data_IF_018249664908
#
_entry.id   IF_018249664908
#
_cell.length_a   1.000
_cell.length_b   1.000
_cell.length_c   1.000
_cell.angle_alpha   90.00
_cell.angle_beta   90.00
_cell.angle_gamma   90.00
#
_symmetry.space_group_name_H-M   'P 1'
#
loop_
_entity.id
_entity.type
_entity.pdbx_description
1 polymer ?
#
# COMPACT_ATOMS: atom_id res chain seq x y z
N UNK A 1 1.63 -6.56 -24.14
CA UNK A 1 1.56 -6.69 -22.17
C UNK A 1 0.55 -5.46 -22.52
N UNK A 2 -0.20 -6.28 -21.41
CA UNK A 2 -1.36 -4.99 -21.11
C UNK A 2 -1.29 -4.26 -19.80
N UNK A 3 -1.64 -3.03 -19.66
CA UNK A 3 -1.75 -2.45 -18.75
C UNK A 3 -2.47 -3.14 -17.00
N UNK A 4 -3.18 -4.01 -17.48
CA UNK A 4 -3.84 -4.68 -16.06
C UNK A 4 -2.58 -5.50 -15.53
N UNK A 5 -1.66 -6.07 -16.08
CA UNK A 5 -0.43 -7.23 -15.60
C UNK A 5 0.72 -5.92 -14.37
N UNK A 6 0.75 -5.14 -15.30
CA UNK A 6 1.42 -3.60 -14.33
C UNK A 6 0.97 -3.52 -13.64
N UNK A 7 -0.49 -3.46 -13.45
CA UNK A 7 -0.98 -2.48 -12.30
C UNK A 7 -1.38 -3.40 -11.67
N UNK A 8 -1.39 -5.18 -11.42
CA UNK A 8 -1.42 -6.09 -10.72
C UNK A 8 -0.65 -6.05 -10.19
N UNK A 9 0.62 -6.20 -11.10
CA UNK A 9 2.04 -6.23 -10.14
C UNK A 9 2.58 -5.34 -8.74
N UNK A 10 1.99 -3.72 -8.95
CA UNK A 10 2.31 -2.89 -8.52
C UNK A 10 1.50 -2.74 -7.24
N UNK A 11 -0.17 -3.57 -7.24
CA UNK A 11 -0.89 -3.40 -6.17
C UNK A 11 -0.38 -4.55 -5.62
N UNK A 12 0.33 -5.34 -6.28
CA UNK A 12 0.68 -6.66 -4.72
C UNK A 12 1.60 -5.75 -4.04
N UNK A 13 3.00 -5.31 -4.88
CA UNK A 13 3.96 -4.75 -4.48
C UNK A 13 3.18 -3.84 -3.08
N UNK A 14 2.73 -3.20 -3.64
CA UNK A 14 2.39 -2.07 -2.23
C UNK A 14 1.37 -2.85 -1.05
N UNK A 15 0.81 -4.22 -1.35
CA UNK A 15 0.06 -4.83 -0.52
C UNK A 15 0.97 -5.53 0.21
N UNK A 16 2.07 -6.24 -0.22
CA UNK A 16 3.46 -6.76 0.42
C UNK A 16 4.29 -5.30 1.69
N UNK A 17 4.41 -4.52 0.94
CA UNK A 17 4.48 -3.23 1.89
C UNK A 17 3.92 -3.11 3.17
N UNK A 18 2.76 -2.83 2.99
CA UNK A 18 1.81 -3.03 4.08
C UNK A 18 2.04 -4.16 5.13
N UNK A 19 1.67 -5.15 4.80
CA UNK A 19 2.19 -6.52 5.17
C UNK A 19 3.29 -6.37 6.08
N UNK A 20 4.59 -6.61 5.68
CA UNK A 20 5.38 -5.85 6.14
C UNK A 20 5.88 -4.55 7.35
N UNK A 21 4.72 -3.79 7.04
CA UNK A 21 4.72 -2.74 8.18
C UNK A 21 4.03 -2.94 8.95
N UNK A 22 2.81 -3.70 8.80
CA UNK A 22 2.19 -4.52 9.98
C UNK A 22 3.11 -5.29 10.90
N UNK A 23 3.89 -6.43 10.37
CA UNK A 23 4.41 -7.04 10.69
C UNK A 23 5.62 -6.82 12.04
N UNK A 24 5.95 -5.72 11.16
CA UNK A 24 7.39 -4.87 12.26
C UNK A 24 6.58 -4.31 13.99
N UNK A 25 5.52 -3.76 13.33
CA UNK A 25 4.69 -3.60 14.67
C UNK A 25 4.28 -4.60 15.60
N UNK A 26 3.42 -5.14 15.03
CA UNK A 26 3.12 -6.80 15.26
C UNK A 26 4.46 -7.48 16.53
N UNK A 27 5.40 -7.76 15.90
CA UNK A 27 6.51 -8.00 16.50
C UNK A 27 7.87 -7.45 18.20
N UNK A 28 6.36 -5.80 17.81
CA UNK A 28 7.28 -5.47 18.82
C UNK A 28 8.33 -4.72 18.82
N UNK A 29 8.97 -4.76 17.61
CA UNK A 29 10.28 -4.40 17.32
C UNK A 29 10.14 -2.54 17.59
N UNK A 30 8.85 -2.20 17.47
CA UNK A 30 9.50 -0.53 18.01
C UNK A 30 8.56 -0.63 19.19
N UNK A 31 9.69 0.45 20.00
CA UNK A 31 9.66 0.30 21.22
C UNK A 31 9.44 1.68 21.56
N UNK A 32 9.45 2.51 20.90
CA UNK A 32 9.44 4.15 20.97
C UNK A 32 8.23 4.51 20.37
N UNK A 33 7.66 5.22 20.77
CA UNK A 33 5.96 6.06 20.29
C UNK A 33 6.23 6.92 19.20
N UNK A 34 7.42 7.24 18.46
CA UNK A 34 7.96 8.11 17.41
C UNK A 34 7.91 6.79 16.72
N UNK A 35 8.48 5.45 16.87
CA UNK A 35 8.68 4.66 15.67
C UNK A 35 7.62 3.99 15.53
N UNK A 36 6.59 4.19 16.27
CA UNK A 36 5.22 3.28 16.07
C UNK A 36 4.39 4.60 14.95
N UNK A 37 4.25 5.58 15.54
CA UNK A 37 3.46 6.91 14.93
C UNK A 37 4.43 7.02 13.41
N UNK A 38 5.29 6.50 12.95
CA UNK A 38 6.08 6.50 11.92
C UNK A 38 5.54 5.64 11.30
N UNK A 39 5.45 4.26 11.60
CA UNK A 39 5.00 3.25 10.96
C UNK A 39 3.44 3.22 10.63
N UNK A 40 2.98 4.08 11.40
CA UNK A 40 1.67 4.18 11.14
C UNK A 40 1.08 5.44 9.68
N UNK A 41 2.20 6.18 10.12
CA UNK A 41 2.01 7.08 8.95
C UNK A 41 2.71 6.24 7.26
N UNK A 42 3.66 5.33 7.76
CA UNK A 42 3.86 4.63 6.75
C UNK A 42 2.93 3.61 5.55
N UNK A 43 1.86 3.20 6.45
CA UNK A 43 1.10 2.47 6.44
C UNK A 43 -0.20 3.15 5.55
N UNK A 44 -0.69 4.40 6.13
CA UNK A 44 -1.55 5.37 5.94
C UNK A 44 -1.12 5.55 4.04
N UNK A 45 -0.07 5.77 4.41
CA UNK A 45 0.46 6.08 2.71
C UNK A 45 0.55 5.12 1.50
N UNK A 46 0.88 4.26 2.05
CA UNK A 46 0.74 3.16 1.68
C UNK A 46 -0.71 2.64 1.19
N UNK A 47 -1.79 2.69 2.25
CA UNK A 47 -3.19 2.73 1.56
C UNK A 47 -3.61 3.77 0.59
N UNK A 48 -3.14 5.21 0.87
CA UNK A 48 -3.42 6.05 -0.03
C UNK A 48 -3.45 6.00 -1.92
N UNK A 49 -2.42 5.60 -1.60
CA UNK A 49 -1.54 5.04 -2.79
C UNK A 49 -2.01 3.88 -4.12
N UNK A 50 -2.86 3.10 -2.48
CA UNK A 50 -3.21 1.74 -3.21
C UNK A 50 -4.83 2.06 -3.43
N UNK A 51 -5.66 3.01 -2.82
CA UNK A 51 -6.57 3.69 -3.65
C UNK A 51 -6.42 4.36 -4.88
N UNK A 52 -5.84 4.80 -4.80
CA UNK A 52 -5.71 6.29 -5.77
C UNK A 52 -5.58 4.78 -7.16
N UNK A 53 -4.26 4.06 -6.95
CA UNK A 53 -4.23 3.53 -8.51
C UNK A 53 -5.63 2.75 -8.47
N UNK A 54 -6.58 2.11 -7.73
CA UNK A 54 -7.36 1.31 -7.84
C UNK A 54 -8.54 2.72 -8.17
N UNK A 55 -8.82 3.68 -8.16
CA UNK A 55 -9.68 4.63 -8.73
C UNK A 55 -8.93 4.67 -10.26
N UNK A 56 -7.91 5.10 -9.98
CA UNK A 56 -7.34 5.28 -11.59
C UNK A 56 -8.11 3.99 -12.29
N UNK A 57 -7.63 2.98 -12.10
CA UNK A 57 -7.96 1.70 -12.82
C UNK A 57 -9.68 1.48 -13.05
N UNK A 58 -10.31 1.75 -12.06
CA UNK A 58 -11.62 1.96 -12.16
C UNK A 58 -12.56 2.63 -13.48
N UNK A 59 -12.01 4.18 -13.50
CA UNK A 59 -11.41 5.15 -14.32
C UNK A 59 -11.39 4.79 -15.86
N UNK A 60 -10.21 4.15 -15.76
CA UNK A 60 -10.17 3.89 -16.97
C UNK A 60 -10.52 2.74 -17.96
N UNK A 61 -11.56 1.90 -16.88
CA UNK A 61 -12.28 0.97 -17.45
C UNK A 61 -13.50 1.81 -17.68
N UNK A 62 -13.93 2.46 -17.40
CA UNK A 62 -15.37 3.08 -17.34
C UNK A 62 -14.86 4.19 -18.61
N UNK A 63 -14.14 4.84 -18.82
CA UNK A 63 -13.71 5.73 -19.78
C UNK A 63 -14.08 4.78 -21.29
N UNK A 64 -14.07 3.79 -21.09
CA UNK A 64 -14.40 2.80 -22.63
C UNK A 64 -16.01 3.50 -22.81
#
# INVERSE_FOLDING_TARGET
>A
MDGLWLSDKILRLIREKKEQTTDFVMQGSTTERNDYNYMIGKFRVLEEIENDIKEILDKGEKSE
#
